data_IF_167473665829
#
_entry.id   IF_167473665829
#
_cell.length_a   1.000
_cell.length_b   1.000
_cell.length_c   1.000
_cell.angle_alpha   90.00
_cell.angle_beta   90.00
_cell.angle_gamma   90.00
#
_symmetry.space_group_name_H-M   'P 1'
#
loop_
_entity.id
_entity.type
_entity.pdbx_description
1 polymer ?
#
# COMPACT_ATOMS: atom_id res chain seq x y z
N UNK A 1 -29.03 3.31 3.95
CA UNK A 1 -27.99 2.21 3.35
C UNK A 1 -26.57 2.65 2.36
N UNK A 2 -26.77 3.17 1.55
CA UNK A 2 -25.51 4.29 0.70
C UNK A 2 -24.35 4.64 1.91
N UNK A 3 -24.53 5.20 2.55
CA UNK A 3 -23.54 5.82 3.30
C UNK A 3 -22.90 4.91 4.21
N UNK A 4 -23.16 3.65 4.54
CA UNK A 4 -23.25 2.75 5.08
C UNK A 4 -22.04 1.79 4.32
N UNK A 5 -22.14 1.89 3.02
CA UNK A 5 -21.88 1.10 2.21
C UNK A 5 -20.45 1.57 1.16
N UNK A 6 -20.72 3.24 1.11
CA UNK A 6 -20.00 3.90 1.29
C UNK A 6 -19.27 4.15 2.17
N UNK A 7 -19.13 4.67 3.72
CA UNK A 7 -18.13 4.28 4.23
C UNK A 7 -17.24 2.98 4.54
N UNK A 8 -17.69 2.07 4.55
CA UNK A 8 -17.07 0.65 4.26
C UNK A 8 -16.18 0.81 3.17
N UNK A 9 -17.13 1.01 2.12
CA UNK A 9 -15.46 0.91 1.12
C UNK A 9 -14.36 1.73 1.00
N UNK A 10 -14.09 2.77 1.73
CA UNK A 10 -13.77 3.65 1.94
C UNK A 10 -12.99 3.18 2.97
N UNK A 11 -13.19 2.86 4.09
CA UNK A 11 -13.05 2.45 5.25
C UNK A 11 -11.60 1.47 5.07
N UNK A 12 -12.18 0.16 3.94
CA UNK A 12 -11.52 -0.63 3.55
C UNK A 12 -10.52 -0.77 2.55
N UNK A 13 -10.54 0.63 1.43
CA UNK A 13 -10.26 0.66 0.37
C UNK A 13 -9.20 -0.08 -0.12
N UNK A 14 -7.69 0.11 1.09
CA UNK A 14 -6.31 -0.85 0.73
C UNK A 14 -6.87 -2.37 0.68
N UNK A 15 -7.46 -3.20 1.36
CA UNK A 15 -7.58 -4.55 1.33
C UNK A 15 -8.53 -5.10 0.00
N UNK A 16 -9.33 -4.01 -0.62
CA UNK A 16 -10.32 -4.12 -1.22
C UNK A 16 -9.40 -4.28 -2.85
N UNK A 17 -8.40 -2.83 -3.11
CA UNK A 17 -7.85 -2.97 -3.91
C UNK A 17 -6.54 -4.19 -4.03
N UNK A 18 -5.79 -4.84 -2.83
CA UNK A 18 -5.15 -5.90 -2.50
C UNK A 18 -5.98 -7.04 -2.88
N UNK A 19 -7.02 -7.49 -2.67
CA UNK A 19 -7.99 -8.35 -3.16
C UNK A 19 -7.83 -8.28 -4.96
N UNK A 20 -8.37 -7.50 -5.18
CA UNK A 20 -8.68 -6.80 -6.66
C UNK A 20 -7.18 -7.16 -7.20
N UNK A 21 -5.93 -6.54 -6.73
CA UNK A 21 -5.16 -6.83 -7.88
C UNK A 21 -4.85 -8.30 -8.00
N UNK A 22 -5.05 -9.69 -7.09
CA UNK A 22 -4.69 -10.83 -7.34
C UNK A 22 -5.61 -11.07 -8.56
N UNK A 23 -7.29 -11.14 -7.85
CA UNK A 23 -8.37 -11.63 -9.21
C UNK A 23 -8.20 -10.59 -10.89
N UNK A 24 -7.23 -9.51 -11.04
CA UNK A 24 -7.38 -8.79 -11.98
C UNK A 24 -6.27 -9.24 -12.85
N UNK A 25 -5.02 -9.71 -11.95
CA UNK A 25 -3.78 -10.66 -12.70
C UNK A 25 -3.99 -11.54 -12.47
N UNK A 26 -5.20 -12.60 -12.49
CA UNK A 26 -5.40 -14.06 -12.92
C UNK A 26 -6.93 -14.04 -14.06
N UNK A 27 -7.44 -13.28 -14.08
CA UNK A 27 -8.18 -12.93 -15.51
C UNK A 27 -7.68 -11.90 -16.63
N UNK A 28 -6.67 -11.34 -16.36
CA UNK A 28 -6.43 -10.67 -17.42
C UNK A 28 -5.69 -11.56 -18.16
N UNK A 29 -6.14 -11.31 -19.76
CA UNK A 29 -5.19 -12.25 -20.63
C UNK A 29 -4.06 -11.02 -21.46
N UNK A 30 -2.88 -11.83 -20.47
CA UNK A 30 -2.31 -11.52 -21.49
C UNK A 30 -0.83 -12.26 -21.18
N UNK A 31 0.23 -12.22 -22.16
CA UNK A 31 1.44 -12.97 -23.13
C UNK A 31 2.11 -13.13 -21.73
N UNK A 32 2.26 -11.96 -20.97
CA UNK A 32 3.08 -11.42 -19.79
C UNK A 32 2.82 -13.02 -18.90
N UNK A 33 4.18 -13.72 -18.18
CA UNK A 33 4.63 -14.10 -16.98
C UNK A 33 3.32 -13.87 -15.84
N UNK A 34 2.68 -14.60 -15.54
CA UNK A 34 1.97 -14.16 -13.86
C UNK A 34 2.30 -13.42 -12.89
N UNK A 35 3.42 -13.75 -11.98
CA UNK A 35 4.25 -12.69 -10.96
C UNK A 35 4.70 -11.44 -11.69
N UNK A 36 4.41 -11.83 -13.18
CA UNK A 36 5.24 -9.80 -13.61
C UNK A 36 3.64 -9.21 -13.81
N UNK A 37 2.36 -9.94 -14.13
CA UNK A 37 1.50 -9.24 -14.60
C UNK A 37 0.78 -8.83 -12.75
N UNK A 38 0.76 -9.79 -12.05
CA UNK A 38 0.78 -9.53 -10.27
C UNK A 38 1.24 -8.74 -9.83
N UNK A 39 2.69 -8.50 -9.97
CA UNK A 39 3.79 -7.34 -9.78
C UNK A 39 2.95 -5.74 -10.12
N UNK A 40 2.38 -5.76 -11.25
CA UNK A 40 1.73 -4.69 -12.21
C UNK A 40 0.26 -4.06 -11.34
N UNK A 41 -0.26 -5.40 -11.12
CA UNK A 41 -1.60 -4.99 -10.10
C UNK A 41 -1.22 -4.69 -9.03
N UNK A 42 -0.14 -5.17 -8.24
CA UNK A 42 0.03 -5.24 -6.79
C UNK A 42 0.69 -3.53 -7.01
N UNK A 43 1.43 -3.20 -7.46
CA UNK A 43 1.95 -1.54 -7.74
C UNK A 43 0.97 -0.64 -7.97
N UNK A 44 -0.25 -1.06 -8.67
CA UNK A 44 -0.90 -0.21 -8.95
C UNK A 44 -1.96 -0.09 -7.70
N UNK A 45 -2.62 -1.19 -7.12
CA UNK A 45 -2.77 -1.32 -5.77
C UNK A 45 -2.66 -0.63 -4.96
N UNK A 46 -1.01 -0.75 -4.65
CA UNK A 46 -0.78 0.00 -3.80
C UNK A 46 -0.21 1.19 -3.68
N UNK A 47 -0.45 1.92 -5.16
CA UNK A 47 -0.22 3.18 -5.38
C UNK A 47 -1.21 3.86 -4.75
N UNK A 48 -2.32 3.32 -5.32
CA UNK A 48 -3.62 3.84 -5.32
C UNK A 48 -4.10 4.27 -3.49
N UNK A 49 -3.73 3.35 -2.83
CA UNK A 49 -3.75 3.18 -1.01
C UNK A 49 -2.89 4.10 -0.67
N UNK A 50 -2.14 3.96 -1.23
CA UNK A 50 -0.75 5.16 -0.62
C UNK A 50 -1.30 6.67 -0.77
N UNK A 51 -1.60 6.87 -2.27
CA UNK A 51 -2.09 8.45 -2.36
C UNK A 51 -3.57 8.61 -1.53
N UNK A 52 -4.96 7.33 -1.56
CA UNK A 52 -5.53 7.61 -0.59
C UNK A 52 -5.39 8.19 0.74
N UNK A 53 -4.37 7.43 1.66
CA UNK A 53 -3.97 7.67 2.63
C UNK A 53 -2.95 9.20 2.60
N UNK A 54 -2.46 9.50 2.46
CA UNK A 54 -1.54 10.42 1.98
C UNK A 54 -2.44 11.84 1.85
N UNK A 55 -3.63 11.59 1.23
CA UNK A 55 -4.92 12.53 0.87
C UNK A 55 -5.27 12.85 2.21
N UNK A 56 -5.79 11.57 3.06
CA UNK A 56 -6.52 11.82 3.71
C UNK A 56 -5.13 12.80 5.17
N UNK A 57 -3.78 12.30 4.98
CA UNK A 57 -3.22 12.49 6.08
C UNK A 57 -2.79 14.25 5.82
N UNK A 58 -3.05 14.89 4.29
CA UNK A 58 -2.59 16.16 3.94
C UNK A 58 -3.98 17.02 4.49
N UNK A 59 -5.05 16.59 3.49
CA UNK A 59 -6.99 17.24 3.58
C UNK A 59 -7.23 17.12 5.36
N UNK A 60 -7.14 15.83 5.92
CA UNK A 60 -8.05 15.69 7.26
C UNK A 60 -7.10 14.72 8.11
N UNK A 61 -6.43 15.97 8.57
CA UNK A 61 -5.10 14.93 9.20
C UNK A 61 -5.98 14.51 11.05
N UNK A 62 -7.08 15.44 11.41
CA UNK A 62 -7.49 14.78 12.53
C UNK A 62 -8.07 13.19 11.90
N UNK A 63 -8.68 13.19 11.49
CA UNK A 63 -9.41 12.08 10.70
C UNK A 63 -8.32 10.60 10.46
N UNK A 64 -7.46 11.47 9.62
CA UNK A 64 -6.40 10.45 9.50
C UNK A 64 -5.91 9.92 10.99
N UNK A 65 -5.16 10.61 11.49
CA UNK A 65 -4.25 10.51 13.05
C UNK A 65 -5.33 9.54 13.98
N UNK A 66 -6.43 9.57 13.93
CA UNK A 66 -8.07 9.03 14.95
C UNK A 66 -8.02 7.94 14.61
N UNK A 67 -8.20 8.04 13.37
CA UNK A 67 -8.42 6.27 12.75
C UNK A 67 -7.36 4.80 12.95
N UNK A 68 -6.21 5.56 13.67
CA UNK A 68 -5.25 4.63 13.85
C UNK A 68 -4.37 4.87 15.40
N UNK A 69 -5.15 5.63 16.13
CA UNK A 69 -5.57 6.07 17.55
C UNK A 69 -4.11 6.75 18.05
N UNK A 70 -3.86 7.78 17.09
CA UNK A 70 -2.75 8.88 17.25
C UNK A 70 -3.04 9.95 17.16
N UNK A 71 -1.97 10.98 17.61
CA UNK A 71 -2.12 12.21 17.66
C UNK A 71 -1.31 13.26 16.48
N UNK A 72 -2.51 14.29 15.85
CA UNK A 72 -2.18 14.86 14.73
C UNK A 72 -0.36 15.41 15.35
N UNK A 73 0.09 15.36 14.26
CA UNK A 73 1.83 16.04 14.47
C UNK A 73 1.89 16.84 13.11
N UNK A 74 3.25 17.55 13.35
CA UNK A 74 3.03 18.26 12.02
C UNK A 74 4.17 17.16 10.85
N UNK A 75 4.83 16.43 11.33
CA UNK A 75 4.88 15.18 10.58
C UNK A 75 4.38 14.29 10.12
N UNK A 76 3.10 14.56 10.09
CA UNK A 76 1.93 13.88 9.43
C UNK A 76 1.42 14.25 7.71
N UNK A 77 1.97 15.49 8.16
CA UNK A 77 1.80 16.40 6.81
C UNK A 77 3.24 15.88 6.28
N UNK A 78 4.27 15.47 6.70
CA UNK A 78 5.54 14.89 5.81
C UNK A 78 4.92 13.59 5.55
N UNK A 79 4.47 12.95 6.02
CA UNK A 79 4.40 11.69 6.06
C UNK A 79 3.13 11.16 4.61
N UNK A 80 2.32 12.66 4.74
CA UNK A 80 1.03 12.30 3.57
C UNK A 80 1.69 12.66 2.23
N UNK A 81 2.74 13.73 2.43
CA UNK A 81 3.61 14.13 0.82
C UNK A 81 4.47 12.83 0.34
N UNK A 82 5.00 12.21 1.35
CA UNK A 82 5.64 11.04 0.81
C UNK A 82 4.99 10.01 0.53
N UNK A 83 3.36 9.69 0.76
CA UNK A 83 2.57 8.65 0.69
C UNK A 83 1.81 9.02 -0.68
N UNK A 84 1.77 10.22 -1.03
CA UNK A 84 1.16 10.84 -1.74
C UNK A 84 2.23 10.70 -3.31
N UNK A 85 3.58 11.35 -3.22
CA UNK A 85 4.51 11.42 -4.18
C UNK A 85 4.89 9.45 -4.74
N UNK A 86 5.11 8.64 -3.29
CA UNK A 86 5.55 7.28 -3.48
C UNK A 86 3.98 6.59 -4.26
N UNK A 87 2.90 7.01 -4.23
CA UNK A 87 1.65 6.53 -4.39
C UNK A 87 1.63 6.67 -6.05
N UNK A 88 1.84 7.76 -7.03
CA UNK A 88 2.11 8.36 -7.71
C UNK A 88 2.85 7.66 -8.44
N UNK A 89 4.04 7.36 -8.29
CA UNK A 89 5.03 6.60 -8.75
C UNK A 89 4.25 5.03 -8.72
N UNK A 90 4.15 4.68 -7.83
CA UNK A 90 3.85 3.36 -8.32
C UNK A 90 2.44 3.40 -9.04
N UNK A 91 1.65 3.77 -9.04
CA UNK A 91 0.41 3.78 -10.08
C UNK A 91 1.24 4.15 -11.17
N UNK A 92 2.23 4.94 -11.99
CA UNK A 92 3.10 5.06 -13.33
C UNK A 92 3.67 3.72 -13.45
N UNK A 93 3.78 3.36 -12.90
CA UNK A 93 5.10 2.27 -12.87
C UNK A 93 4.11 1.10 -13.60
N UNK A 94 2.74 0.79 -13.10
CA UNK A 94 1.80 0.13 -13.87
C UNK A 94 2.43 0.03 -15.19
N UNK A 95 2.11 1.31 -16.00
CA UNK A 95 2.52 1.22 -17.75
C UNK A 95 4.42 1.31 -17.90
N UNK A 96 5.29 0.93 -16.87
CA UNK A 96 6.84 0.72 -17.33
C UNK A 96 7.27 -0.58 -17.25
N UNK A 97 8.29 -0.23 -17.63
CA UNK A 97 9.39 -1.41 -17.79
C UNK A 97 9.34 -2.08 -16.54
N UNK A 98 10.13 -3.02 -16.17
CA UNK A 98 10.19 -3.82 -15.43
C UNK A 98 11.49 -3.51 -14.96
N UNK A 99 12.64 -2.98 -15.45
CA UNK A 99 13.62 -1.95 -14.64
C UNK A 99 13.38 -0.89 -14.33
N UNK A 100 12.36 0.39 -14.23
CA UNK A 100 11.55 1.25 -13.57
C UNK A 100 10.86 0.49 -12.43
N UNK A 101 10.66 -0.26 -12.10
CA UNK A 101 9.69 -1.16 -11.31
C UNK A 101 10.86 -1.39 -10.24
N UNK A 102 11.83 -1.63 -10.67
CA UNK A 102 12.88 -2.13 -9.46
C UNK A 102 13.22 -1.42 -7.95
N UNK A 103 13.27 0.06 -8.25
CA UNK A 103 13.29 1.00 -7.75
C UNK A 103 12.02 1.45 -6.51
N UNK A 104 11.03 1.82 -7.58
CA UNK A 104 9.65 1.26 -6.33
C UNK A 104 9.69 0.47 -5.30
N UNK A 105 9.67 -0.61 -6.05
CA UNK A 105 9.25 -1.97 -5.00
C UNK A 105 10.83 -1.80 -4.12
N UNK A 106 11.61 -1.76 -4.23
CA UNK A 106 12.74 -1.59 -3.03
C UNK A 106 12.21 -0.03 -2.30
N UNK A 107 11.65 1.05 -3.16
CA UNK A 107 11.30 1.81 -2.26
C UNK A 107 9.85 1.47 -0.94
N UNK A 108 8.93 1.01 -1.78
CA UNK A 108 7.89 0.53 -1.16
C UNK A 108 8.31 -0.56 -0.06
N UNK A 109 9.00 -1.82 -0.51
CA UNK A 109 9.30 -2.06 0.54
C UNK A 109 10.15 -2.10 2.04
N UNK A 110 11.40 -1.39 1.41
CA UNK A 110 11.76 -0.78 3.26
C UNK A 110 11.02 0.23 3.27
N UNK A 111 10.33 0.93 2.99
CA UNK A 111 9.48 1.92 3.75
C UNK A 111 7.90 1.56 4.65
N UNK A 112 7.80 0.13 3.96
CA UNK A 112 6.85 -0.62 4.14
C UNK A 112 6.97 -1.40 5.62
N UNK A 113 8.66 -1.32 5.42
CA UNK A 113 9.03 -2.04 7.00
C UNK A 113 8.67 -1.81 8.04
N UNK A 114 9.57 -0.46 6.96
CA UNK A 114 9.92 1.35 8.66
C UNK A 114 8.55 1.39 9.05
N UNK A 115 7.39 1.32 8.48
CA UNK A 115 5.74 1.66 8.73
C UNK A 115 5.37 0.69 9.57
N UNK A 116 5.74 -0.27 9.53
CA UNK A 116 4.95 -1.47 10.19
C UNK A 116 6.04 -1.32 11.59
N UNK A 117 7.42 -1.80 11.35
CA UNK A 117 7.80 -1.35 12.66
C UNK A 117 7.38 -0.22 13.46
N UNK A 118 6.63 0.70 13.48
CA UNK A 118 6.38 2.11 13.95
C UNK A 118 4.88 1.47 14.29
N UNK A 119 4.24 0.83 13.62
CA UNK A 119 2.77 0.49 14.36
C UNK A 119 3.20 -0.93 15.37
N UNK A 120 3.97 -1.67 15.21
CA UNK A 120 4.14 -2.83 16.12
C UNK A 120 4.84 -1.99 17.24
N UNK A 121 5.35 -0.71 17.11
CA UNK A 121 6.19 -0.46 18.57
C UNK A 121 4.81 0.43 19.28
N UNK A 122 4.21 1.41 18.47
CA UNK A 122 2.76 1.38 19.17
C UNK A 122 2.32 0.62 19.91
N UNK A 123 1.93 -0.65 19.14
CA UNK A 123 0.97 -1.51 20.11
C UNK A 123 2.02 -2.07 21.36
N UNK A 124 3.14 -2.36 21.29
CA UNK A 124 3.44 -3.10 22.17
C UNK A 124 4.18 -1.85 23.56
N UNK A 125 4.02 -0.60 23.59
CA UNK A 125 4.75 0.34 24.31
C UNK A 125 3.30 1.37 24.93
N UNK A 126 2.87 1.46 23.76
CA UNK A 126 1.71 2.23 24.01
C UNK A 126 -0.15 1.44 23.84
N UNK A 127 0.53 0.24 23.83
CA UNK A 127 -1.00 -0.50 23.48
C UNK A 127 -2.21 -0.12 22.91
N UNK A 128 -1.78 0.39 21.42
CA UNK A 128 -2.44 1.03 20.90
C UNK A 128 -2.95 -0.36 19.79
N UNK A 129 -3.76 -1.18 20.43
CA UNK A 129 -4.01 -2.24 19.43
C UNK A 129 -5.86 -1.70 18.43
N UNK A 130 -5.97 -0.31 17.74
CA UNK A 130 -7.01 0.56 16.84
C UNK A 130 -6.98 -0.33 15.68
N UNK A 131 -7.89 -0.62 15.16
CA UNK A 131 -8.36 -1.49 13.88
C UNK A 131 -7.23 -0.98 13.11
N UNK A 132 -6.76 0.04 12.73
CA UNK A 132 -5.81 0.42 11.80
C UNK A 132 -4.26 0.86 12.14
N UNK A 133 -4.20 0.69 13.08
CA UNK A 133 -2.64 0.61 13.44
C UNK A 133 -2.24 -0.95 13.94
N UNK A 134 -3.05 -1.91 14.78
CA UNK A 134 -2.73 -3.13 14.61
C UNK A 134 -3.93 -4.14 14.17
N UNK A 135 -3.81 -4.28 12.68
CA UNK A 135 -4.59 -4.91 11.93
C UNK A 135 -4.58 -5.24 10.41
N UNK A 136 -5.80 -5.57 9.81
CA UNK A 136 -5.75 -6.18 8.23
C UNK A 136 -4.97 -5.48 7.52
N UNK A 137 -4.73 -4.27 7.63
CA UNK A 137 -3.52 -2.91 7.05
C UNK A 137 -2.18 -3.12 7.37
N UNK A 138 -1.90 -3.49 8.38
CA UNK A 138 -0.55 -3.88 8.96
C UNK A 138 -0.25 -5.40 8.37
N UNK A 139 -1.16 -6.17 8.28
CA UNK A 139 -1.45 -7.19 7.81
C UNK A 139 -0.46 -7.47 5.95
N UNK A 140 -1.36 -6.58 5.54
CA UNK A 140 -0.96 -6.38 3.80
C UNK A 140 0.30 -5.18 4.15
N UNK A 141 -0.24 -4.63 4.72
CA UNK A 141 1.84 -4.09 4.36
C UNK A 141 3.02 -4.78 4.51
N UNK A 142 2.67 -5.36 5.40
CA UNK A 142 3.63 -6.82 5.90
C UNK A 142 3.90 -8.47 4.80
N UNK A 143 2.86 -8.21 3.94
CA UNK A 143 2.67 -8.60 3.01
C UNK A 143 2.78 -7.79 1.62
N UNK A 144 2.92 -7.16 1.39
CA UNK A 144 3.59 -6.26 0.27
C UNK A 144 5.25 -5.97 0.24
N UNK A 145 5.79 -5.80 1.80
CA UNK A 145 6.81 -5.74 2.26
C UNK A 145 7.88 -6.72 1.12
N UNK A 146 7.05 -7.97 1.98
CA UNK A 146 7.69 -9.37 0.88
C UNK A 146 7.53 -9.53 0.12
N UNK A 147 6.45 -9.45 -1.01
CA UNK A 147 5.79 -10.38 -1.80
C UNK A 147 6.41 -9.08 -3.07
N UNK A 148 6.08 -8.17 -3.12
CA UNK A 148 6.68 -7.01 -3.84
C UNK A 148 8.15 -7.66 -4.79
N UNK A 149 9.13 -7.71 -3.91
CA UNK A 149 10.82 -8.19 -4.25
C UNK A 149 10.32 -9.66 -4.44
N UNK A 150 10.38 -10.24 -4.27
CA UNK A 150 10.10 -11.64 -4.45
C UNK A 150 9.18 -11.72 -6.00
N UNK A 151 8.35 -11.04 -6.30
CA UNK A 151 7.41 -11.14 -7.48
C UNK A 151 8.12 -10.47 -8.88
N UNK A 152 9.06 -9.68 -8.21
CA UNK A 152 10.10 -8.33 -9.35
C UNK A 152 11.33 -9.69 -9.86
N UNK A 153 11.82 -10.35 -8.66
CA UNK A 153 12.70 -11.25 -8.61
C UNK A 153 12.75 -12.24 -9.84
N UNK A 154 11.22 -12.55 -9.16
CA UNK A 154 10.58 -13.95 -9.97
C UNK A 154 10.37 -13.49 -11.77
N UNK A 155 9.90 -12.19 -12.41
CA UNK A 155 9.73 -11.30 -12.86
C UNK A 155 11.21 -11.18 -13.61
N UNK A 156 12.02 -11.08 -12.74
CA UNK A 156 13.12 -10.68 -13.89
C UNK A 156 13.94 -12.08 -14.07
N UNK A 157 13.94 -13.11 -13.33
CA UNK A 157 14.60 -14.35 -13.87
C UNK A 157 14.08 -14.96 -15.12
N UNK A 158 12.86 -14.79 -15.57
CA UNK A 158 12.02 -14.97 -16.18
C UNK A 158 12.60 -14.58 -17.49
N UNK A 159 12.94 -13.47 -17.56
CA UNK A 159 13.73 -11.93 -18.87
C UNK A 159 14.72 -12.75 -18.87
N UNK A 160 15.85 -12.85 -18.16
CA UNK A 160 16.92 -13.25 -18.14
C UNK A 160 16.93 -14.85 -19.12
#
# INVERSE_FOLDING_TARGET
MIQNVVGFVLGNLPAILFIAAFVLAAITRSPSYFPARLLGWLLLSVGIAYTWAGFFHIAFPHMAASSIGWQVSPFQFEIGVADVSIGIVAIVSFWRSLDFKGPVVGYLSLFSIGVAYGHFREAIYEGDYSKNNFGILLGITLIHAALLPVLYLLARKKRA
#
